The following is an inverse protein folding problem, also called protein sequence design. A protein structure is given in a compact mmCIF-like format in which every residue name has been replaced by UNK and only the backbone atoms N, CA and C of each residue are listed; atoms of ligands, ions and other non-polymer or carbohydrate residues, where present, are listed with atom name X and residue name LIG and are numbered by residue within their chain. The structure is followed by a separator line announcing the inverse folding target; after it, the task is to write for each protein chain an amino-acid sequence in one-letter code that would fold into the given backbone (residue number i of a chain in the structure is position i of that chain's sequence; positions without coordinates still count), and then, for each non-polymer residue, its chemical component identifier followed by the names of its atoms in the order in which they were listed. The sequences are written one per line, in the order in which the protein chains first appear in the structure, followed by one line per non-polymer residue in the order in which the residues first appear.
data_IF_071772371818
#
_entry.id   IF_071772371818
#
_cell.length_a   1.000
_cell.length_b   1.000
_cell.length_c   1.000
_cell.angle_alpha   90.00
_cell.angle_beta   90.00
_cell.angle_gamma   90.00
#
_symmetry.space_group_name_H-M   'P 1'
#
loop_
_entity.id
_entity.type
_entity.pdbx_description
1 polymer ?
#
# COMPACT_ATOMS: atom_id res chain seq x y z
N UNK A 1 -30.15 31.62 6.61
CA UNK A 1 -28.49 31.76 7.35
C UNK A 1 -28.03 30.35 6.86
N UNK A 2 -28.09 29.56 6.06
CA UNK A 2 -28.00 28.10 5.28
C UNK A 2 -26.41 28.26 4.35
N UNK A 3 -25.96 28.85 3.49
CA UNK A 3 -24.85 29.24 2.63
C UNK A 3 -23.78 29.26 3.08
N UNK A 4 -23.19 29.53 4.41
CA UNK A 4 -21.96 30.22 5.05
C UNK A 4 -20.83 29.59 5.65
N UNK A 5 -20.82 28.07 5.56
CA UNK A 5 -20.16 26.67 6.12
C UNK A 5 -19.40 26.04 5.52
N UNK A 6 -19.67 26.39 3.78
CA UNK A 6 -18.88 25.46 2.78
C UNK A 6 -17.61 26.04 2.64
N UNK A 7 -17.15 27.31 3.09
CA UNK A 7 -15.95 27.95 2.49
C UNK A 7 -14.89 27.68 3.31
N UNK A 8 -14.58 27.13 4.02
CA UNK A 8 -13.51 27.31 5.26
C UNK A 8 -12.34 26.07 5.35
N UNK A 9 -12.57 24.62 4.30
CA UNK A 9 -11.81 23.70 4.29
C UNK A 9 -11.60 23.23 2.66
N UNK A 10 -10.43 24.35 2.21
CA UNK A 10 -9.62 23.66 0.92
C UNK A 10 -9.14 22.48 1.51
N UNK A 11 -9.73 21.32 1.22
CA UNK A 11 -9.55 20.17 1.51
C UNK A 11 -8.34 19.95 0.38
N UNK A 12 -7.14 19.43 0.67
CA UNK A 12 -5.93 19.60 -0.46
C UNK A 12 -6.65 17.96 -0.94
N UNK A 13 -6.89 18.18 -2.48
CA UNK A 13 -7.20 17.22 -3.12
C UNK A 13 -6.14 16.77 -3.75
N UNK A 14 -5.38 14.98 -3.49
CA UNK A 14 -4.58 14.75 -4.84
C UNK A 14 -5.04 14.83 -5.99
N UNK A 15 -4.24 15.74 -6.97
CA UNK A 15 -4.73 16.01 -8.10
C UNK A 15 -5.02 14.51 -9.19
N UNK A 16 -5.73 13.99 -9.98
CA UNK A 16 -5.92 13.08 -10.62
C UNK A 16 -4.76 13.26 -11.57
N UNK A 17 -3.62 11.99 -11.79
CA UNK A 17 -2.75 11.53 -13.14
C UNK A 17 -3.63 10.41 -13.21
N UNK A 18 -4.39 10.34 -14.38
CA UNK A 18 -4.70 9.73 -15.33
C UNK A 18 -3.62 8.96 -15.86
N UNK A 19 -2.35 8.92 -15.63
CA UNK A 19 -1.27 7.72 -16.18
C UNK A 19 -1.96 6.68 -16.10
N UNK A 20 -2.72 5.68 -16.75
CA UNK A 20 -2.68 4.43 -16.99
C UNK A 20 -1.61 3.65 -17.11
N UNK A 21 -1.11 2.56 -16.20
CA UNK A 21 0.60 2.52 -16.23
C UNK A 21 0.37 0.98 -17.39
N UNK A 22 0.34 1.68 -18.41
CA UNK A 22 0.45 0.86 -19.22
C UNK A 22 1.86 -0.06 -20.11
N UNK A 23 2.58 0.47 -19.08
CA UNK A 23 4.37 -0.08 -19.12
C UNK A 23 5.02 -0.53 -17.78
N UNK A 24 4.59 -1.16 -17.31
CA UNK A 24 5.78 -2.03 -16.12
C UNK A 24 6.46 -2.78 -17.45
N UNK A 25 7.78 -2.74 -16.88
CA UNK A 25 8.61 -3.44 -17.98
C UNK A 25 9.44 -4.27 -16.98
N UNK A 26 9.14 -5.77 -17.21
CA UNK A 26 10.14 -6.30 -16.32
C UNK A 26 11.74 -6.72 -15.93
N UNK A 27 12.05 -6.57 -17.26
CA UNK A 27 13.55 -6.34 -17.47
C UNK A 27 13.95 -4.86 -17.25
N UNK A 28 13.03 -4.12 -16.91
CA UNK A 28 13.30 -2.35 -16.15
C UNK A 28 13.31 -2.55 -14.88
N UNK A 29 13.01 -3.63 -14.35
CA UNK A 29 13.08 -3.64 -12.20
C UNK A 29 14.36 -3.26 -11.93
N UNK A 30 14.38 -2.31 -11.25
CA UNK A 30 15.41 -1.51 -10.68
C UNK A 30 16.21 -1.99 -9.41
N UNK A 31 17.47 -2.10 -9.00
CA UNK A 31 17.72 -3.17 -7.90
C UNK A 31 16.98 -2.46 -6.57
N UNK A 32 16.69 -2.83 -5.28
CA UNK A 32 16.16 -2.08 -4.11
C UNK A 32 17.00 -0.99 -3.84
N UNK A 33 16.95 0.03 -3.65
CA UNK A 33 17.72 0.73 -2.25
C UNK A 33 16.91 0.95 -1.43
N UNK A 34 17.46 2.04 -0.42
CA UNK A 34 16.72 2.35 1.12
C UNK A 34 16.66 3.97 0.60
N UNK A 35 15.42 3.88 1.12
CA UNK A 35 14.42 5.45 0.45
C UNK A 35 14.67 6.69 1.59
N UNK A 36 15.64 6.45 2.69
CA UNK A 36 15.78 6.63 3.72
C UNK A 36 17.40 7.74 4.06
N UNK A 37 17.24 8.53 3.98
CA UNK A 37 18.94 9.22 4.25
C UNK A 37 19.28 8.86 5.45
N UNK A 38 20.52 8.41 6.23
CA UNK A 38 21.12 7.76 7.25
C UNK A 38 21.09 8.82 8.26
N UNK A 39 20.96 10.33 7.93
CA UNK A 39 21.44 11.21 8.41
C UNK A 39 20.45 12.06 9.30
N UNK A 40 19.20 11.86 9.75
CA UNK A 40 17.82 12.56 9.80
C UNK A 40 17.90 11.77 11.59
N UNK A 41 18.85 11.88 12.28
CA UNK A 41 18.96 11.64 13.47
C UNK A 41 19.78 12.50 14.19
N UNK A 42 19.10 13.61 14.53
CA UNK A 42 19.49 15.00 14.98
C UNK A 42 18.48 14.80 16.37
N UNK A 43 19.55 14.27 17.68
CA UNK A 43 19.10 14.12 19.08
C UNK A 43 17.92 13.15 19.20
N UNK A 44 17.65 13.38 20.88
CA UNK A 44 16.42 12.68 21.74
C UNK A 44 15.41 12.56 20.51
N UNK A 45 14.97 13.45 19.56
CA UNK A 45 13.66 13.65 19.06
C UNK A 45 13.18 12.60 17.86
N UNK A 46 12.16 11.76 18.02
CA UNK A 46 11.90 10.49 17.20
C UNK A 46 11.33 11.08 15.65
N UNK A 47 12.16 11.16 14.90
CA UNK A 47 12.04 12.11 14.08
C UNK A 47 11.74 10.99 12.14
N UNK A 48 11.40 9.88 12.81
CA UNK A 48 11.15 8.40 12.17
C UNK A 48 10.21 7.59 12.83
N UNK A 49 9.52 6.70 11.76
CA UNK A 49 8.55 6.01 12.28
C UNK A 49 8.97 4.86 12.90
N UNK A 50 8.77 4.25 13.86
CA UNK A 50 9.14 2.99 14.84
C UNK A 50 9.20 1.59 14.25
N UNK A 51 10.34 0.69 14.27
CA UNK A 51 10.29 -0.24 13.89
C UNK A 51 8.34 -0.79 13.87
N UNK A 52 8.08 -1.93 13.02
CA UNK A 52 6.28 -2.47 12.94
C UNK A 52 6.46 -3.35 11.91
N UNK A 53 5.56 -4.08 12.19
CA UNK A 53 4.68 -5.51 11.63
C UNK A 53 3.60 -4.97 11.59
N UNK A 54 2.81 -5.80 10.41
CA UNK A 54 1.31 -6.14 10.51
C UNK A 54 0.66 -4.61 9.97
N UNK A 55 1.59 -3.25 10.31
CA UNK A 55 0.97 -2.19 9.30
C UNK A 55 0.35 -2.41 8.38
N UNK A 56 -0.35 -1.40 7.62
CA UNK A 56 -0.52 -1.16 6.00
C UNK A 56 -0.06 0.24 5.47
N UNK A 57 0.44 0.20 4.43
CA UNK A 57 0.98 0.93 3.62
C UNK A 57 -0.24 1.54 2.59
N UNK A 58 0.01 2.96 1.62
CA UNK A 58 -0.20 3.33 0.57
C UNK A 58 0.36 4.77 0.25
N UNK A 59 0.33 4.72 -1.53
CA UNK A 59 1.19 5.89 -2.05
C UNK A 59 0.00 6.94 -2.26
N UNK A 60 0.37 8.05 -1.99
CA UNK A 60 0.02 9.06 -2.84
C UNK A 60 0.70 9.44 -4.22
N UNK A 61 0.82 10.59 -4.95
CA UNK A 61 1.10 10.60 -6.07
C UNK A 61 3.12 10.70 -6.23
N UNK A 62 2.99 11.54 -4.64
CA UNK A 62 4.40 12.39 -3.94
C UNK A 62 4.78 11.88 -2.87
N UNK A 63 3.81 11.17 -2.03
CA UNK A 63 4.22 10.55 -0.82
C UNK A 63 3.68 8.90 -0.61
N UNK A 64 4.47 8.21 0.72
CA UNK A 64 4.23 7.11 0.73
C UNK A 64 3.91 7.14 2.71
N UNK A 65 3.00 6.18 2.84
CA UNK A 65 2.01 6.08 4.33
C UNK A 65 2.10 5.10 4.53
N UNK A 66 2.50 5.15 6.31
CA UNK A 66 2.80 3.89 6.91
C UNK A 66 1.39 4.29 7.97
N UNK A 67 0.52 2.99 8.08
CA UNK A 67 -0.74 3.01 9.41
C UNK A 67 -0.46 2.34 10.44
N UNK A 68 -0.23 2.86 11.18
CA UNK A 68 -0.48 1.52 12.55
C UNK A 68 0.36 0.43 12.78
N UNK A 69 0.17 -0.77 13.38
CA UNK A 69 1.20 -1.68 13.14
C UNK A 69 1.47 -2.52 14.57
N UNK A 70 2.33 -3.00 15.21
CA UNK A 70 2.69 -3.67 16.29
C UNK A 70 4.19 -4.10 15.91
N UNK A 71 4.95 -3.46 18.00
CA UNK A 71 6.28 -4.00 17.95
C UNK A 71 6.02 -4.02 19.51
N UNK A 72 6.74 -5.19 19.67
CA UNK A 72 6.86 -5.99 21.12
C UNK A 72 7.47 -5.12 22.31
N UNK A 73 8.66 -4.22 21.01
CA UNK A 73 9.53 -3.09 22.15
C UNK A 73 8.28 -1.76 22.33
N UNK A 74 7.68 -1.58 22.04
CA UNK A 74 6.64 -0.58 22.38
C UNK A 74 5.47 -1.02 23.50
N UNK A 75 6.08 -1.37 24.39
CA UNK A 75 5.36 -2.03 25.82
C UNK A 75 4.18 -2.40 25.39
N UNK A 76 3.95 -3.18 24.83
CA UNK A 76 2.97 -4.48 24.40
C UNK A 76 1.48 -3.77 23.89
N UNK A 77 2.08 -2.47 24.08
CA UNK A 77 0.86 -1.38 23.24
C UNK A 77 0.49 -1.56 21.62
N UNK A 78 -0.15 -1.09 20.95
CA UNK A 78 -0.56 -0.76 19.40
C UNK A 78 -0.19 -0.15 18.85
N UNK A 79 0.59 0.50 17.89
CA UNK A 79 1.03 1.48 17.18
C UNK A 79 -0.25 2.27 16.14
N UNK A 80 -0.60 3.28 16.45
CA UNK A 80 -2.09 3.89 16.10
C UNK A 80 -1.61 5.50 15.71
N UNK A 81 -0.62 5.59 15.11
CA UNK A 81 0.31 7.05 14.23
C UNK A 81 -0.03 6.25 13.11
N UNK A 82 0.43 7.55 12.27
CA UNK A 82 0.45 7.72 10.67
C UNK A 82 1.53 8.62 10.35
N UNK A 83 2.43 8.18 9.43
CA UNK A 83 3.54 8.81 8.88
C UNK A 83 3.71 9.18 7.35
N UNK A 84 4.10 9.65 6.54
CA UNK A 84 4.17 10.26 5.57
C UNK A 84 5.61 10.34 5.13
N UNK A 85 6.37 9.56 3.88
CA UNK A 85 7.55 9.94 3.48
C UNK A 85 7.55 11.04 2.36
N UNK A 86 7.65 11.65 2.23
CA UNK A 86 7.99 12.41 0.97
C UNK A 86 8.87 11.66 0.29
N UNK A 87 8.56 11.04 -1.22
CA UNK A 87 9.35 10.25 -2.27
C UNK A 87 10.37 11.24 -3.01
N UNK A 88 10.32 12.46 -2.95
CA UNK A 88 11.32 13.42 -3.67
C UNK A 88 12.17 13.69 -2.63
N UNK A 89 12.05 14.13 -1.70
CA UNK A 89 12.74 14.83 -0.49
C UNK A 89 13.70 13.73 0.22
N UNK A 90 12.64 12.49 0.12
CA UNK A 90 13.23 11.22 1.18
C UNK A 90 13.35 11.42 3.00
N UNK A 91 12.43 12.32 3.39
CA UNK A 91 11.94 12.91 4.45
C UNK A 91 11.14 12.48 5.44
N UNK A 92 11.16 11.81 6.24
CA UNK A 92 9.55 11.59 7.03
C UNK A 92 9.08 12.63 7.83
N UNK A 93 7.76 12.59 8.23
CA UNK A 93 6.63 13.21 9.15
C UNK A 93 6.01 12.60 9.34
N UNK A 94 5.53 12.58 10.35
CA UNK A 94 3.95 12.46 11.61
C UNK A 94 3.08 13.25 10.72
N UNK A 95 2.10 12.36 10.26
CA UNK A 95 0.67 12.95 10.08
C UNK A 95 0.12 13.38 11.58
N UNK A 96 -0.41 14.68 11.73
CA UNK A 96 -0.91 15.10 12.30
C UNK A 96 -2.86 14.67 11.95
N UNK A 97 -3.10 14.05 13.02
CA UNK A 97 -4.55 13.79 13.71
C UNK A 97 -5.61 14.48 14.26
N UNK A 98 -6.49 14.54 13.93
CA UNK A 98 -7.95 15.21 14.63
C UNK A 98 -7.96 13.98 15.71
N UNK A 99 -8.42 13.30 15.70
CA UNK A 99 -8.49 11.65 16.59
C UNK A 99 -8.00 10.88 16.42
N UNK A 100 -7.84 10.08 17.53
CA UNK A 100 -6.95 9.03 17.63
C UNK A 100 -7.67 7.85 17.00
N UNK A 101 -6.32 6.86 16.46
CA UNK A 101 -7.23 5.73 15.92
C UNK A 101 -7.01 4.51 16.56
N UNK A 102 -7.94 3.47 15.95
CA UNK A 102 -8.37 2.26 16.65
C UNK A 102 -6.80 1.43 17.44
N UNK A 103 -7.10 0.94 18.91
CA UNK A 103 -5.86 -0.10 19.32
C UNK A 103 -6.26 -1.44 18.21
N UNK A 104 -6.68 -1.70 17.46
CA UNK A 104 -6.78 -3.02 16.62
C UNK A 104 -5.98 -3.19 15.40
N UNK A 105 -5.07 -2.04 15.41
CA UNK A 105 -4.08 -2.07 13.75
C UNK A 105 -2.81 -2.62 13.45
N UNK A 106 -3.10 -4.00 14.54
CA UNK A 106 -2.46 -5.34 13.51
C UNK A 106 -3.90 -6.18 12.45
N UNK A 107 -2.41 -6.29 11.44
CA UNK A 107 -3.34 -7.18 10.20
C UNK A 107 -4.48 -6.53 10.00
N UNK A 108 -5.04 -5.22 10.15
CA UNK A 108 -5.99 -4.49 9.52
C UNK A 108 -6.37 -4.45 7.80
N UNK A 109 -7.10 -4.22 7.18
CA UNK A 109 -6.96 -3.57 5.96
C UNK A 109 -6.91 -2.00 5.91
N UNK A 110 -6.58 -1.68 4.70
CA UNK A 110 -6.47 -0.05 4.53
C UNK A 110 -6.74 -0.37 2.80
N UNK A 111 -7.66 0.53 2.68
CA UNK A 111 -8.00 0.57 1.26
C UNK A 111 -8.26 2.32 0.94
N UNK A 112 -6.77 2.83 0.05
CA UNK A 112 -6.70 4.15 -0.03
C UNK A 112 -7.74 4.66 -1.65
N UNK A 113 -8.40 5.55 -1.66
CA UNK A 113 -9.16 6.59 -2.82
C UNK A 113 -8.53 7.84 -2.78
N UNK A 114 -7.85 7.99 -4.15
CA UNK A 114 -6.79 9.24 -4.13
C UNK A 114 -7.77 10.25 -4.77
N UNK A 115 -9.13 10.17 -5.35
CA UNK A 115 -10.16 10.77 -5.74
C UNK A 115 -10.39 11.65 -4.12
N UNK A 116 -10.76 11.25 -3.50
CA UNK A 116 -10.88 11.39 -2.48
C UNK A 116 -10.11 11.93 -1.29
N UNK A 117 -9.08 11.74 -1.19
CA UNK A 117 -7.61 11.79 -0.12
C UNK A 117 -8.06 11.04 0.83
N UNK A 118 -8.93 9.93 0.82
CA UNK A 118 -8.95 9.12 2.22
C UNK A 118 -8.92 7.65 1.59
N UNK A 119 -8.10 7.38 3.01
CA UNK A 119 -8.16 6.02 3.54
C UNK A 119 -9.23 5.13 4.49
N UNK A 120 -9.82 4.00 4.13
CA UNK A 120 -10.56 3.47 5.04
C UNK A 120 -9.51 2.33 5.81
N UNK A 121 -9.72 2.09 7.09
CA UNK A 121 -9.42 1.44 8.05
C UNK A 121 -10.39 0.49 7.82
N UNK A 122 -10.01 -1.17 8.11
CA UNK A 122 -11.51 -1.99 8.60
C UNK A 122 -10.54 -3.09 9.29
N UNK A 123 -11.07 -4.27 9.98
CA UNK A 123 -10.69 -5.02 10.68
C UNK A 123 -9.39 -4.63 11.62
N UNK A 124 -8.64 -5.93 11.68
CA UNK A 124 -7.34 -6.19 12.52
C UNK A 124 -7.86 -6.19 13.93
N UNK A 125 -6.73 -6.56 14.73
CA UNK A 125 -6.23 -7.18 15.96
C UNK A 125 -5.86 -6.13 16.79
N UNK A 126 -5.97 -5.99 17.91
CA UNK A 126 -5.33 -5.48 18.87
C UNK A 126 -4.12 -6.55 20.03
N UNK A 127 -3.28 -6.42 20.48
CA UNK A 127 -2.54 -7.15 21.18
C UNK A 127 -3.05 -7.31 23.18
N UNK A 128 -3.25 -8.66 23.17
CA UNK A 128 -2.74 -9.74 22.77
C UNK A 128 -3.44 -10.00 21.43
N UNK A 129 -3.29 -10.84 20.33
CA UNK A 129 -3.52 -11.13 19.19
C UNK A 129 -4.73 -12.21 19.18
N UNK A 130 -6.06 -11.71 18.78
CA UNK A 130 -6.98 -12.63 18.27
C UNK A 130 -7.74 -12.22 19.53
N UNK A 131 -7.32 -11.40 20.80
CA UNK A 131 -8.13 -11.31 21.81
C UNK A 131 -9.67 -10.13 21.65
N UNK A 132 -9.10 -9.07 20.76
CA UNK A 132 -9.32 -7.92 20.65
C UNK A 132 -9.36 -7.73 18.70
N UNK A 133 -10.47 -8.11 18.55
CA UNK A 133 -11.41 -7.70 16.65
C UNK A 133 -11.52 -6.40 16.94
N UNK A 134 -11.74 -5.61 15.59
CA UNK A 134 -12.28 -4.91 15.57
C UNK A 134 -13.54 -4.90 14.13
N UNK A 135 -14.33 -4.86 14.53
CA UNK A 135 -15.61 -4.15 13.54
C UNK A 135 -15.91 -2.81 12.99
N UNK A 136 -15.60 -1.82 13.50
CA UNK A 136 -15.15 -0.57 13.19
C UNK A 136 -14.82 0.10 11.81
N UNK A 137 -15.54 0.63 11.25
CA UNK A 137 -15.01 1.39 10.10
C UNK A 137 -14.99 2.90 10.06
N UNK A 138 -13.23 3.32 9.80
CA UNK A 138 -12.84 4.47 9.37
C UNK A 138 -12.46 4.97 8.30
N UNK A 139 -13.16 5.86 7.81
CA UNK A 139 -12.45 6.97 6.97
C UNK A 139 -12.02 7.84 7.71
N UNK A 140 -10.45 8.10 7.04
CA UNK A 140 -9.06 8.87 7.35
C UNK A 140 -8.98 9.83 6.28
N UNK A 141 -9.13 11.06 6.59
CA UNK A 141 -9.37 12.24 4.68
C UNK A 141 -8.28 12.84 5.10
N UNK A 142 -7.09 12.80 4.30
CA UNK A 142 -5.52 13.65 4.35
C UNK A 142 -6.27 15.06 3.61
N UNK A 143 -6.24 16.06 4.85
CA UNK A 143 -6.53 17.77 4.99
C UNK A 143 -5.23 18.27 4.26
N UNK A 144 -4.25 17.54 4.31
CA UNK A 144 -2.48 18.20 3.57
C UNK A 144 -1.90 16.56 3.86
N UNK A 145 -0.35 16.52 3.12
CA UNK A 145 -0.03 15.06 3.27
C UNK A 145 0.71 15.19 4.36
N UNK A 146 0.63 16.16 5.58
CA UNK A 146 0.69 15.40 6.85
C UNK A 146 0.05 16.06 7.88
N UNK A 147 -1.54 16.22 7.60
CA UNK A 147 -2.58 16.44 8.30
C UNK A 147 -3.87 15.93 8.00
N UNK A 148 -4.18 14.90 8.71
CA UNK A 148 -5.32 13.99 8.38
C UNK A 148 -6.83 13.73 9.52
N UNK A 149 -8.21 13.89 8.93
CA UNK A 149 -8.99 14.19 9.99
C UNK A 149 -9.93 12.47 9.88
N UNK A 150 -10.18 12.32 11.04
CA UNK A 150 -10.17 10.73 11.55
C UNK A 150 -12.08 10.78 11.68
N UNK A 151 -12.79 10.00 11.20
CA UNK A 151 -13.86 9.16 11.39
C UNK A 151 -14.63 8.23 11.42
N UNK A 152 -15.15 7.79 12.70
CA UNK A 152 -15.61 6.10 12.43
C UNK A 152 -16.95 6.57 11.56
N UNK A 153 -16.85 5.82 10.71
CA UNK A 153 -18.55 5.49 9.77
C UNK A 153 -19.52 4.53 10.71
N UNK A 154 -20.37 5.12 10.45
CA UNK A 154 -21.83 3.74 11.19
C UNK A 154 -21.84 2.83 10.08
N UNK A 155 -21.82 1.64 10.49
CA UNK A 155 -22.74 -0.04 9.88
C UNK A 155 -24.10 -0.08 9.97
N UNK A 156 -24.28 0.03 8.82
CA UNK A 156 -25.96 -0.68 8.76
C UNK A 156 -26.07 -2.26 9.39
N UNK A 157 -26.65 -2.56 10.23
CA UNK A 157 -26.89 -4.37 10.86
C UNK A 157 -25.62 -4.36 11.27
N UNK A 158 -25.25 -3.90 12.16
CA UNK A 158 -23.17 -3.87 12.61
C UNK A 158 -23.14 -5.39 12.38
N UNK A 159 -23.93 -6.49 13.16
CA UNK A 159 -23.80 -7.90 13.27
C UNK A 159 -23.28 -8.63 11.63
N UNK A 160 -23.53 -7.98 10.51
CA UNK A 160 -22.85 -8.06 9.15
C UNK A 160 -21.50 -7.88 8.75
N UNK A 161 -21.15 -6.65 9.72
CA UNK A 161 -19.60 -6.82 9.83
C UNK A 161 -19.06 -7.87 10.18
N UNK A 162 -17.75 -8.35 9.35
CA UNK A 162 -16.84 -9.12 9.33
C UNK A 162 -15.99 -9.15 10.54
N UNK A 163 -15.85 -10.01 11.53
CA UNK A 163 -15.20 -10.18 12.51
C UNK A 163 -14.06 -10.55 12.32
N UNK A 164 -12.78 -9.88 11.56
CA UNK A 164 -11.41 -10.86 10.84
C UNK A 164 -10.48 -9.49 10.82
N UNK A 165 -9.20 -10.22 11.04
CA UNK A 165 -7.76 -9.85 10.63
C UNK A 165 -7.20 -10.74 9.92
N UNK A 166 -5.85 -10.24 9.37
CA UNK A 166 -5.45 -10.85 8.53
C UNK A 166 -6.01 -11.31 7.44
N UNK A 167 -7.14 -10.66 6.98
CA UNK A 167 -7.68 -10.58 5.78
C UNK A 167 -7.02 -9.56 4.61
N UNK A 168 -7.45 -10.06 3.07
CA UNK A 168 -7.11 -9.31 1.82
C UNK A 168 -8.20 -7.98 2.12
N UNK A 169 -8.11 -7.19 1.44
CA UNK A 169 -9.09 -6.23 0.93
C UNK A 169 -8.40 -5.39 -0.63
N UNK A 170 -9.94 -5.73 -1.05
CA UNK A 170 -9.26 -4.82 -2.93
C UNK A 170 -10.44 -3.43 -3.04
N UNK A 171 -9.80 -3.20 -4.13
CA UNK A 171 -11.48 -1.88 -4.40
C UNK A 171 -11.42 -2.11 -6.06
N UNK A 172 -12.55 -1.52 -6.30
CA UNK A 172 -12.79 -1.05 -7.35
C UNK A 172 -13.44 0.32 -8.13
N UNK A 173 -12.83 0.38 -8.80
CA UNK A 173 -13.52 1.80 -9.39
C UNK A 173 -14.89 1.44 -10.60
N UNK A 174 -15.65 2.02 -10.74
CA UNK A 174 -16.75 1.68 -11.43
C UNK A 174 -17.14 3.08 -11.88
N UNK A 175 -17.01 3.23 -13.08
CA UNK A 175 -17.29 4.82 -14.22
C UNK A 175 -16.06 5.72 -13.92
N UNK A 176 -14.96 5.43 -12.99
CA UNK A 176 -14.18 6.11 -12.53
C UNK A 176 -14.22 6.95 -11.12
N UNK A 177 -15.13 6.41 -10.61
CA UNK A 177 -15.51 6.29 -9.18
C UNK A 177 -15.38 5.45 -8.48
N UNK A 178 -14.34 5.50 -7.18
CA UNK A 178 -14.50 4.54 -6.10
C UNK A 178 -16.07 4.03 -5.54
N UNK A 179 -16.61 2.83 -5.71
CA UNK A 179 -17.56 2.14 -5.51
C UNK A 179 -17.75 1.51 -4.31
N UNK A 180 -16.69 0.26 -4.42
CA UNK A 180 -16.64 -1.43 -3.77
C UNK A 180 -15.45 -1.43 -3.22
N UNK A 181 -15.76 -1.95 -2.05
CA UNK A 181 -14.08 -2.81 -1.46
C UNK A 181 -15.02 -4.18 -1.43
N UNK A 182 -13.83 -5.13 -1.19
CA UNK A 182 -14.38 -6.77 -0.95
C UNK A 182 -13.26 -6.79 0.01
N UNK A 183 -13.73 -7.24 1.11
CA UNK A 183 -12.91 -7.91 2.28
C UNK A 183 -13.13 -9.01 1.80
N UNK A 184 -11.54 -10.65 1.69
CA UNK A 184 -11.49 -11.40 1.63
C UNK A 184 -10.87 -12.18 2.54
N UNK A 185 -11.46 -13.29 3.16
CA UNK A 185 -10.85 -14.46 4.04
C UNK A 185 -10.62 -13.40 5.33
N UNK A 186 -9.14 -14.19 6.25
CA UNK A 186 -9.00 -13.61 7.34
C UNK A 186 -9.25 -14.51 8.15
N UNK A 187 -8.88 -14.35 9.86
CA UNK A 187 -9.03 -15.30 10.71
C UNK A 187 -9.75 -14.36 11.88
N UNK A 188 -10.95 -14.85 12.79
CA UNK A 188 -11.42 -14.39 14.04
C UNK A 188 -10.26 -15.40 15.37
N UNK A 189 -9.12 -15.63 14.77
CA UNK A 189 -8.05 -16.46 15.59
C UNK A 189 -8.82 -17.79 16.03
N UNK A 190 -8.99 -18.50 15.74
CA UNK A 190 -9.32 -19.89 15.96
C UNK A 190 -9.41 -20.52 13.86
N UNK A 191 -10.57 -19.80 14.05
CA UNK A 191 -11.54 -20.28 12.63
C UNK A 191 -10.37 -19.38 11.40
N UNK A 192 -10.21 -20.22 10.61
CA UNK A 192 -10.00 -19.29 9.08
C UNK A 192 -11.15 -19.75 8.31
N UNK A 193 -11.55 -18.87 7.33
CA UNK A 193 -12.64 -18.54 6.01
C UNK A 193 -11.74 -18.56 5.03
N UNK A 194 -12.12 -18.19 4.13
CA UNK A 194 -12.35 -17.52 2.28
C UNK A 194 -13.55 -16.41 2.10
N UNK A 195 -14.20 -15.89 3.45
CA UNK A 195 -15.51 -15.33 2.58
C UNK A 195 -15.07 -14.17 2.02
N UNK A 196 -16.21 -13.70 1.06
CA UNK A 196 -16.18 -12.98 -0.24
C UNK A 196 -17.17 -11.81 0.81
N UNK A 197 -16.60 -10.76 1.36
CA UNK A 197 -17.73 -9.56 2.10
C UNK A 197 -17.36 -8.45 1.34
N UNK A 198 -18.85 -7.87 -0.03
CA UNK A 198 -18.73 -6.64 -0.70
C UNK A 198 -18.82 -5.49 0.57
N UNK A 199 -18.46 -4.35 1.06
CA UNK A 199 -18.49 -3.21 1.88
C UNK A 199 -18.41 -1.99 0.99
N UNK A 200 -19.79 -1.23 0.62
CA UNK A 200 -20.38 -0.19 0.03
C UNK A 200 -20.43 1.03 1.04
N UNK A 201 -19.88 1.72 0.75
CA UNK A 201 -19.86 2.95 1.78
C UNK A 201 -20.59 3.89 0.74
N UNK A 202 -21.19 4.58 2.01
CA UNK A 202 -22.10 5.68 1.44
C UNK A 202 -21.28 6.86 2.43
N UNK A 203 -22.31 8.14 2.33
CA UNK A 203 -22.26 9.60 2.77
C UNK A 203 -22.02 9.17 4.47
N UNK A 204 -22.69 8.63 4.88
CA UNK A 204 -22.90 9.09 6.20
C UNK A 204 -22.82 7.34 7.12
N UNK A 205 -23.13 6.34 6.42
CA UNK A 205 -23.08 5.06 6.71
C UNK A 205 -22.46 4.11 5.87
N UNK A 206 -22.46 2.68 6.11
CA UNK A 206 -21.63 2.10 5.62
C UNK A 206 -22.08 0.89 5.49
N UNK A 207 -22.48 -0.51 4.56
CA UNK A 207 -23.14 -1.38 4.37
C UNK A 207 -22.33 -2.81 4.24
N UNK A 208 -22.16 -3.96 4.86
CA UNK A 208 -21.79 -5.22 4.50
C UNK A 208 -22.35 -6.01 4.02
N UNK A 209 -22.22 -6.76 3.02
CA UNK A 209 -22.90 -7.86 2.25
C UNK A 209 -21.67 -9.08 2.14
N UNK A 210 -22.19 -10.03 2.98
CA UNK A 210 -21.61 -11.37 2.64
C UNK A 210 -22.09 -11.87 0.59
N UNK A 211 -21.06 -12.30 0.05
CA UNK A 211 -21.12 -11.98 -1.60
C UNK A 211 -20.54 -13.84 -1.72
N UNK A 212 -19.89 -14.52 -0.98
CA UNK A 212 -19.72 -15.99 -1.14
C UNK A 212 -20.89 -16.81 -0.49
N UNK A 213 -20.87 -17.64 -1.08
CA UNK A 213 -22.00 -19.09 -1.00
C UNK A 213 -20.81 -19.95 0.46
N UNK A 214 -21.03 -20.38 1.53
CA UNK A 214 -20.25 -20.63 2.31
C UNK A 214 -19.55 -22.46 1.72
N UNK A 215 -20.78 -22.76 1.12
CA UNK A 215 -20.17 -24.70 0.67
C UNK A 215 -19.23 -24.56 -0.58
N UNK A 216 -19.39 -23.55 -1.32
CA UNK A 216 -18.34 -23.27 -2.42
C UNK A 216 -17.05 -22.40 -2.15
N UNK A 217 -16.69 -22.07 -0.41
CA UNK A 217 -15.19 -21.34 -0.52
C UNK A 217 -14.29 -22.67 -0.36
N UNK A 218 -13.21 -22.26 -0.68
CA UNK A 218 -11.87 -22.56 -0.95
C UNK A 218 -11.22 -22.83 0.87
N UNK A 219 -10.29 -23.71 1.08
CA UNK A 219 -9.68 -23.48 2.60
C UNK A 219 -9.35 -22.09 3.05
N UNK A 220 -10.11 -22.05 4.24
CA UNK A 220 -9.74 -20.72 4.81
C UNK A 220 -8.43 -20.40 5.20
N UNK A 221 -7.99 -19.18 5.18
CA UNK A 221 -6.55 -18.51 5.31
C UNK A 221 -6.02 -17.28 5.52
N UNK A 222 -4.95 -16.98 6.33
CA UNK A 222 -4.74 -15.73 6.82
C UNK A 222 -3.12 -15.43 5.79
N UNK A 223 -3.15 -13.87 6.18
CA UNK A 223 -1.86 -13.67 5.69
C UNK A 223 -1.82 -13.44 4.10
N UNK A 224 -2.92 -13.65 2.71
CA UNK A 224 -2.71 -13.97 1.80
C UNK A 224 -2.97 -12.81 1.40
N UNK A 225 -2.61 -12.17 0.16
CA UNK A 225 -3.17 -10.66 -0.44
C UNK A 225 -3.90 -10.98 -1.87
N UNK A 226 -4.66 -9.72 -2.31
CA UNK A 226 -5.59 -10.21 -3.21
C UNK A 226 -5.69 -9.07 -4.01
N UNK A 227 -5.30 -9.39 -5.69
CA UNK A 227 -5.46 -8.47 -6.84
C UNK A 227 -6.72 -8.90 -7.65
N UNK A 228 -6.95 -7.77 -8.58
CA UNK A 228 -8.29 -8.02 -9.82
C UNK A 228 -7.65 -8.42 -10.77
N UNK A 229 -8.59 -9.29 -11.70
CA UNK A 229 -8.15 -9.81 -13.26
C UNK A 229 -9.46 -9.26 -13.78
N UNK A 230 -9.62 -7.98 -14.30
CA UNK A 230 -11.10 -8.06 -14.82
C UNK A 230 -12.39 -8.16 -13.68
N UNK A 231 -13.13 -9.12 -13.76
CA UNK A 231 -14.09 -8.95 -12.41
C UNK A 231 -13.66 -9.99 -11.29
N UNK A 232 -12.18 -10.97 -11.71
CA UNK A 232 -12.11 -11.71 -10.63
C UNK A 232 -11.55 -11.18 -9.43
N UNK A 233 -11.31 -11.49 -8.46
CA UNK A 233 -10.93 -11.21 -7.21
C UNK A 233 -10.01 -12.95 -7.34
N UNK A 234 -8.60 -12.50 -7.39
CA UNK A 234 -7.61 -13.80 -7.23
C UNK A 234 -7.02 -13.49 -5.74
N UNK A 235 -7.04 -15.04 -4.85
CA UNK A 235 -5.98 -14.29 -3.92
C UNK A 235 -4.61 -15.46 -4.25
N UNK A 236 -3.83 -14.47 -3.82
CA UNK A 236 -2.18 -15.20 -4.09
C UNK A 236 -2.11 -15.88 -2.33
N UNK A 237 -1.58 -16.15 -2.21
CA UNK A 237 -0.61 -17.35 -0.97
C UNK A 237 -1.83 -17.48 0.17
N UNK A 238 -0.89 -17.27 1.55
CA UNK A 238 -1.52 -17.08 2.61
C UNK A 238 -1.39 -18.44 3.05
N UNK A 239 -1.31 -19.00 4.29
CA UNK A 239 -1.79 -20.10 5.06
C UNK A 239 -3.06 -20.09 6.12
N UNK A 240 -3.71 -21.56 6.62
CA UNK A 240 -3.87 -21.90 7.95
C UNK A 240 -3.16 -22.40 8.65
N UNK A 241 -3.45 -23.29 9.46
CA UNK A 241 -2.85 -23.98 10.66
C UNK A 241 -2.42 -25.01 10.24
N UNK A 242 -2.83 -25.63 8.88
CA UNK A 242 -2.24 -26.30 8.26
C UNK A 242 -1.38 -26.74 7.08
N UNK A 243 -0.99 -25.81 6.09
CA UNK A 243 -0.70 -25.88 4.90
C UNK A 243 -0.71 -24.21 4.61
N UNK A 244 0.34 -23.90 3.77
CA UNK A 244 0.78 -22.94 2.98
C UNK A 244 0.04 -22.88 2.05
N UNK A 245 -0.52 -22.07 0.99
CA UNK A 245 -0.79 -22.47 -0.30
C UNK A 245 -0.06 -21.90 -1.34
N UNK A 246 0.00 -22.82 -2.08
CA UNK A 246 0.71 -22.78 -3.33
C UNK A 246 0.54 -21.57 -4.43
N UNK A 247 1.29 -21.13 -5.76
CA UNK A 247 1.10 -19.89 -6.00
C UNK A 247 0.47 -20.76 -7.41
N UNK A 248 0.96 -22.26 -7.81
CA UNK A 248 0.17 -22.89 -8.97
C UNK A 248 -1.46 -23.16 -9.33
N UNK A 249 -1.65 -23.07 -8.11
CA UNK A 249 -3.68 -22.74 -8.06
C UNK A 249 -3.78 -22.00 -7.48
N UNK A 250 -4.19 -20.44 -8.06
CA UNK A 250 -4.99 -19.60 -7.17
C UNK A 250 -6.19 -19.71 -6.91
N UNK A 251 -7.14 -19.10 -6.18
CA UNK A 251 -8.47 -19.05 -5.48
C UNK A 251 -9.15 -17.93 -6.70
N UNK A 252 -10.14 -18.31 -7.29
CA UNK A 252 -10.72 -16.90 -7.86
C UNK A 252 -11.84 -16.69 -7.68
N UNK A 253 -12.17 -15.44 -7.58
CA UNK A 253 -13.77 -15.07 -7.06
C UNK A 253 -14.43 -14.49 -7.93
N UNK A 254 -15.48 -14.34 -8.78
CA UNK A 254 -16.24 -13.78 -10.12
C UNK A 254 -17.20 -13.02 -9.00
N UNK A 255 -17.22 -11.65 -8.76
CA UNK A 255 -17.90 -10.65 -8.81
C UNK A 255 -19.14 -10.60 -9.30
N UNK A 256 -19.17 -11.17 -10.59
CA UNK A 256 -20.25 -11.10 -11.18
C UNK A 256 -21.33 -12.54 -11.54
N UNK A 257 -20.62 -13.50 -11.04
CA UNK A 257 -21.58 -14.54 -11.65
C UNK A 257 -21.47 -15.31 -9.69
N UNK A 258 -20.44 -14.46 -8.68
CA UNK A 258 -20.69 -14.71 -7.74
C UNK A 258 -19.56 -16.08 -6.94
N UNK A 259 -19.39 -17.12 -7.86
CA UNK A 259 -19.20 -17.92 -7.69
C UNK A 259 -17.03 -17.95 -7.49
N UNK A 260 -16.68 -19.01 -6.94
CA UNK A 260 -15.07 -19.33 -6.66
C UNK A 260 -15.08 -20.59 -8.08
N UNK A 261 -13.71 -20.83 -8.07
CA UNK A 261 -12.87 -21.30 -9.16
C UNK A 261 -11.88 -20.72 -8.61
N UNK A 262 -10.59 -21.90 -9.40
CA UNK A 262 -9.30 -21.99 -9.59
C UNK A 262 -8.93 -21.57 -10.84
N UNK A 263 -7.73 -20.93 -10.59
CA UNK A 263 -7.14 -20.39 -11.97
C UNK A 263 -5.60 -21.15 -11.91
N UNK A 264 -5.18 -21.87 -12.92
CA UNK A 264 -3.61 -22.50 -12.88
C UNK A 264 -3.05 -21.45 -13.52
N UNK A 265 -1.34 -20.58 -13.09
CA UNK A 265 -0.54 -20.23 -13.23
C UNK A 265 0.40 -20.75 -14.07
N UNK A 266 1.10 -20.37 -15.05
CA UNK A 266 1.91 -20.57 -15.88
C UNK A 266 3.34 -20.70 -15.02
N UNK A 267 4.59 -21.36 -15.06
CA UNK A 267 5.62 -21.26 -14.12
C UNK A 267 6.53 -20.64 -14.99
N UNK A 268 7.80 -19.51 -14.24
CA UNK A 268 8.61 -19.22 -14.44
C UNK A 268 9.94 -20.41 -15.62
N UNK A 269 10.54 -20.32 -16.53
CA UNK A 269 11.17 -21.34 -17.43
C UNK A 269 12.28 -21.72 -16.25
N UNK A 270 12.95 -21.41 -15.82
CA UNK A 270 14.00 -21.63 -14.58
C UNK A 270 13.72 -21.84 -13.24
N UNK A 271 12.73 -21.06 -12.72
CA UNK A 271 12.81 -21.12 -11.28
C UNK A 271 11.34 -21.39 -10.91
N UNK A 272 10.59 -22.10 -11.93
CA UNK A 272 9.04 -22.45 -11.59
C UNK A 272 8.04 -21.46 -10.93
N UNK A 273 7.62 -21.80 -9.87
CA UNK A 273 6.51 -21.18 -9.30
C UNK A 273 7.32 -20.53 -7.81
N UNK A 274 6.57 -19.37 -7.52
CA UNK A 274 7.01 -18.59 -6.19
C UNK A 274 6.88 -19.95 -5.22
N UNK A 275 7.86 -19.73 -4.06
CA UNK A 275 7.13 -21.19 -2.62
C UNK A 275 5.47 -20.47 -2.13
N UNK A 276 5.06 -21.45 -1.80
CA UNK A 276 4.12 -20.64 -0.50
C UNK A 276 4.34 -20.51 0.33
N UNK A 277 3.42 -19.09 0.82
CA UNK A 277 4.29 -18.06 1.72
C UNK A 277 3.18 -17.45 2.28
N UNK A 278 3.13 -16.93 3.21
CA UNK A 278 2.19 -15.68 3.90
C UNK A 278 2.62 -14.60 4.45
N UNK A 279 2.28 -13.65 4.28
CA UNK A 279 2.56 -12.09 5.22
C UNK A 279 3.39 -11.48 3.88
N UNK A 280 3.48 -11.70 2.80
CA UNK A 280 3.96 -11.10 1.73
C UNK A 280 3.11 -10.23 1.33
N UNK A 281 4.06 -9.22 0.74
CA UNK A 281 3.42 -8.00 -0.07
C UNK A 281 3.40 -8.50 -1.28
N UNK A 282 1.86 -7.98 -2.15
CA UNK A 282 1.76 -7.90 -3.50
C UNK A 282 1.26 -6.65 -3.68
N UNK A 283 1.79 -6.20 -4.87
CA UNK A 283 1.29 -4.88 -5.31
C UNK A 283 0.79 -4.56 -6.82
N UNK A 284 -0.59 -4.52 -6.87
CA UNK A 284 -0.88 -4.63 -8.51
C UNK A 284 -0.45 -3.32 -8.82
N UNK A 285 0.10 -3.03 -10.30
CA UNK A 285 0.00 -2.02 -11.08
C UNK A 285 -0.43 -2.60 -12.50
N UNK A 286 -1.32 -1.86 -13.43
CA UNK A 286 -2.01 -2.53 -14.32
C UNK A 286 -2.38 -4.01 -14.36
N UNK A 287 -1.09 -4.72 -15.53
CA UNK A 287 -1.98 -6.30 -15.56
C UNK A 287 -0.61 -6.71 -14.63
N UNK A 288 -0.18 -6.26 -13.59
CA UNK A 288 1.22 -7.07 -13.42
C UNK A 288 0.64 -6.93 -11.97
N UNK A 289 1.18 -8.19 -11.15
CA UNK A 289 0.82 -8.33 -9.75
C UNK A 289 2.18 -8.73 -9.37
N UNK A 290 3.22 -7.78 -8.54
CA UNK A 290 4.35 -7.97 -8.08
C UNK A 290 4.38 -8.39 -6.60
N UNK A 291 4.89 -9.88 -6.52
CA UNK A 291 4.80 -10.28 -5.18
C UNK A 291 6.46 -10.62 -4.37
N UNK A 292 6.61 -9.76 -3.41
CA UNK A 292 7.75 -10.44 -2.51
C UNK A 292 7.65 -10.65 -1.16
N UNK A 293 8.78 -10.88 -0.69
CA UNK A 293 9.12 -11.47 0.89
C UNK A 293 7.85 -12.67 1.23
N UNK A 294 8.00 -12.18 2.35
CA UNK A 294 6.79 -13.46 3.04
C UNK A 294 7.84 -14.56 3.84
N UNK A 295 7.13 -15.44 4.50
CA UNK A 295 7.77 -16.52 5.17
C UNK A 295 7.29 -18.00 4.24
N UNK A 296 7.69 -18.52 4.28
CA UNK A 296 7.67 -20.24 3.91
C UNK A 296 7.38 -20.59 5.11
N UNK A 297 6.43 -21.68 5.73
CA UNK A 297 6.54 -21.76 6.77
C UNK A 297 6.70 -23.66 6.63
N UNK A 298 7.26 -24.33 7.61
CA UNK A 298 7.91 -25.58 7.70
C UNK A 298 6.79 -26.80 7.35
N UNK A 299 7.25 -27.53 6.01
CA UNK A 299 6.75 -28.39 5.50
C UNK A 299 5.97 -29.64 6.82
N UNK A 300 7.19 -29.57 7.53
CA UNK A 300 6.53 -30.51 8.76
C UNK A 300 6.97 -30.13 10.02
N UNK A 301 6.81 -30.36 11.56
CA UNK A 301 7.65 -30.13 12.72
C UNK A 301 8.96 -29.87 12.86
N UNK A 302 9.65 -30.76 12.07
CA UNK A 302 10.65 -30.75 12.31
C UNK A 302 11.94 -30.45 11.31
N UNK A 303 10.93 -29.30 10.55
CA UNK A 303 11.78 -28.07 9.13
C UNK A 303 11.74 -27.04 10.09
N UNK A 304 12.46 -26.47 9.47
CA UNK A 304 12.70 -24.55 9.98
C UNK A 304 12.18 -24.04 8.57
N UNK A 305 10.83 -22.69 8.85
CA UNK A 305 10.37 -22.35 7.85
C UNK A 305 11.24 -21.10 7.41
N UNK A 306 10.93 -19.82 6.20
CA UNK A 306 12.10 -19.58 5.71
C UNK A 306 11.50 -18.27 5.72
N UNK A 307 12.37 -17.07 5.91
CA UNK A 307 11.92 -15.82 5.30
C UNK A 307 12.62 -15.66 4.06
N UNK A 308 11.80 -15.10 3.05
CA UNK A 308 11.56 -14.99 1.57
C UNK A 308 12.56 -13.69 1.58
N UNK A 309 12.98 -13.21 0.42
CA UNK A 309 13.49 -12.00 0.28
C UNK A 309 13.51 -11.96 -1.90
N UNK A 310 12.67 -13.48 -2.51
CA UNK A 310 12.57 -13.23 -3.87
C UNK A 310 11.61 -12.25 -3.89
N UNK A 311 11.28 -11.44 -5.10
CA UNK A 311 10.64 -10.82 -6.00
C UNK A 311 9.64 -11.62 -7.01
N UNK A 312 9.10 -11.70 -7.17
CA UNK A 312 8.33 -12.06 -8.26
C UNK A 312 7.48 -11.05 -9.28
N UNK A 313 6.91 -11.00 -10.21
CA UNK A 313 5.60 -10.68 -10.80
C UNK A 313 5.04 -11.65 -12.21
N UNK A 314 3.59 -11.46 -11.82
CA UNK A 314 2.82 -12.17 -12.42
C UNK A 314 2.04 -11.53 -13.36
N UNK A 315 2.29 -11.81 -14.91
CA UNK A 315 1.62 -10.88 -15.88
C UNK A 315 -0.33 -11.65 -15.37
N UNK A 316 -0.84 -10.57 -15.22
CA UNK A 316 -2.20 -11.10 -14.92
C UNK A 316 -3.34 -11.92 -16.31
N UNK A 317 -2.49 -11.25 -17.69
CA UNK A 317 -3.15 -11.34 -18.93
C UNK A 317 -2.48 -13.39 -19.26
N UNK A 318 -1.28 -13.48 -19.34
CA UNK A 318 -0.62 -14.11 -19.47
C UNK A 318 -0.99 -15.61 -18.65
N UNK A 319 -1.12 -15.19 -17.34
CA UNK A 319 -0.91 -15.89 -16.19
C UNK A 319 0.50 -16.74 -15.84
N UNK A 320 1.60 -15.99 -15.85
CA UNK A 320 2.87 -16.31 -15.97
C UNK A 320 3.53 -15.74 -15.10
N UNK A 321 4.10 -16.41 -14.01
CA UNK A 321 5.55 -16.16 -12.97
C UNK A 321 6.36 -15.96 -13.90
N UNK A 322 7.20 -14.68 -13.43
CA UNK A 322 8.90 -14.29 -13.83
C UNK A 322 9.55 -14.00 -12.15
N UNK A 323 10.66 -14.82 -12.12
CA UNK A 323 11.39 -14.09 -10.96
C UNK A 323 12.09 -12.78 -11.74
N UNK A 324 12.39 -12.00 -10.18
CA UNK A 324 13.16 -10.96 -10.71
C UNK A 324 14.78 -11.48 -10.52
N UNK A 325 15.56 -10.71 -11.21
CA UNK A 325 17.21 -11.12 -11.25
C UNK A 325 17.79 -9.86 -10.32
N UNK A 326 16.53 -9.92 -8.93
CA UNK A 326 17.32 -8.85 -7.30
C UNK A 326 16.56 -9.95 -6.65
N UNK A 327 16.65 -9.31 -5.52
CA UNK A 327 16.10 -9.94 -3.97
C UNK A 327 16.07 -8.17 -3.55
N UNK A 328 15.12 -8.56 -2.54
CA UNK A 328 14.91 -7.67 -1.46
C UNK A 328 16.94 -7.82 -0.55
N UNK A 329 16.97 -6.87 0.17
CA UNK A 329 18.67 -7.19 1.03
C UNK A 329 17.96 -8.19 1.95
N UNK A 330 17.35 -8.49 2.33
CA UNK A 330 17.07 -9.54 3.48
C UNK A 330 15.59 -10.07 3.25
N UNK A 331 14.99 -11.23 3.99
CA UNK A 331 14.01 -12.17 3.98
C UNK A 331 13.13 -11.17 5.20
N UNK A 332 11.60 -11.06 4.43
CA UNK A 332 10.91 -9.96 5.56
C UNK A 332 9.46 -10.50 5.21
N UNK A 333 8.71 -10.62 6.44
CA UNK A 333 7.28 -10.91 6.32
C UNK A 333 6.41 -9.66 7.12
N UNK A 334 5.25 -9.89 7.09
CA UNK A 334 4.48 -8.72 7.96
C UNK A 334 4.46 -7.36 7.48
N UNK A 335 5.60 -7.28 6.37
CA UNK A 335 5.67 -5.92 5.52
C UNK A 335 4.17 -5.29 4.85
N UNK A 336 4.51 -4.28 4.85
CA UNK A 336 3.46 -3.34 3.55
C UNK A 336 4.11 -2.63 2.86
N UNK A 337 3.45 -2.85 1.55
CA UNK A 337 4.11 -1.77 0.09
C UNK A 337 3.01 -1.35 -0.33
N UNK A 338 3.03 -0.38 -1.21
CA UNK A 338 2.36 0.17 -1.72
C UNK A 338 3.22 0.70 -3.50
N UNK A 339 2.63 0.48 -4.54
CA UNK A 339 2.78 1.24 -5.79
C UNK A 339 2.23 2.52 -5.80
N UNK A 340 3.38 3.45 -6.03
CA UNK A 340 2.98 5.11 -6.81
C UNK A 340 2.44 5.36 -8.21
N UNK A 341 1.93 6.02 -8.61
CA UNK A 341 1.97 6.52 -10.27
C UNK A 341 3.39 6.86 -10.89
N UNK A 342 4.60 6.90 -9.94
CA UNK A 342 5.62 6.97 -10.95
C UNK A 342 6.75 5.27 -11.01
N UNK A 343 5.73 4.24 -11.01
CA UNK A 343 6.09 3.35 -11.09
C UNK A 343 6.82 2.62 -9.97
N UNK A 344 7.00 3.27 -8.66
CA UNK A 344 7.72 3.04 -7.85
C UNK A 344 7.23 2.03 -6.85
N UNK A 345 7.73 0.87 -6.88
CA UNK A 345 7.04 0.20 -5.24
C UNK A 345 8.33 0.59 -4.42
N UNK A 346 7.32 0.91 -2.79
CA UNK A 346 7.68 1.18 -1.71
C UNK A 346 7.54 0.49 -0.38
N UNK A 347 8.42 -0.50 0.30
CA UNK A 347 7.83 -1.03 1.14
C UNK A 347 8.51 -0.73 2.26
N UNK A 348 7.94 -0.52 3.63
CA UNK A 348 8.21 -0.35 4.58
C UNK A 348 7.91 -1.53 6.32
N UNK A 349 9.01 -1.69 6.56
CA UNK A 349 9.16 -2.47 7.73
C UNK A 349 8.90 -4.13 7.99
N UNK A 350 8.40 -4.79 8.78
CA UNK A 350 7.78 -5.96 8.76
C UNK A 350 8.84 -6.65 9.98
N UNK A 351 9.00 -8.30 9.95
CA UNK A 351 9.43 -8.82 10.71
C UNK A 351 10.97 -9.37 9.84
N UNK A 352 12.29 -9.22 10.23
CA UNK A 352 13.49 -9.62 9.31
C UNK A 352 14.26 -10.97 10.28
N UNK A 353 13.54 -11.33 11.43
CA UNK A 353 13.65 -12.48 12.12
C UNK A 353 12.55 -13.18 12.66
N UNK A 354 12.37 -14.58 12.72
CA UNK A 354 11.49 -15.04 13.37
C UNK A 354 11.57 -15.25 14.05
N UNK A 355 11.60 -14.41 15.36
CA UNK A 355 11.02 -14.52 16.58
C UNK A 355 10.54 -13.47 17.27
N UNK A 356 11.08 -11.97 16.55
CA UNK A 356 10.28 -10.85 17.82
C UNK A 356 11.05 -9.86 16.46
N UNK A 357 12.37 -9.19 16.23
CA UNK A 357 12.52 -8.28 15.45
C UNK A 357 12.11 -7.87 14.43
N UNK A 358 11.70 -6.76 14.69
CA UNK A 358 10.87 -5.51 14.00
C UNK A 358 11.72 -4.44 12.74
N UNK A 359 11.59 -4.28 11.76
CA UNK A 359 12.60 -3.39 11.16
C UNK A 359 11.43 -2.49 10.68
N UNK A 360 12.48 -1.04 10.48
CA UNK A 360 11.53 0.16 10.21
C UNK A 360 12.47 0.61 8.76
N UNK A 361 13.05 0.27 8.06
CA UNK A 361 13.95 -0.45 6.57
C UNK A 361 12.42 0.35 5.83
N UNK A 362 12.86 1.49 4.97
CA UNK A 362 11.97 2.01 3.55
C UNK A 362 12.65 1.03 2.87
N UNK A 363 12.49 0.42 1.63
CA UNK A 363 12.86 -0.08 0.40
C UNK A 363 12.44 0.48 -0.87
N UNK A 364 13.07 0.73 -1.39
CA UNK A 364 12.24 1.12 -2.87
C UNK A 364 12.75 0.61 -4.32
N UNK A 365 12.19 0.29 -4.99
CA UNK A 365 12.50 -0.33 -6.34
C UNK A 365 11.35 -0.18 -7.81
N UNK A 366 11.90 1.08 -9.25
CA UNK A 366 10.89 1.36 -10.07
C UNK A 366 10.38 -0.53 -10.61
N UNK A 367 9.62 -0.53 -11.29
CA UNK A 367 9.16 -1.21 -11.85
C UNK A 367 8.83 -1.07 -13.36
N UNK A 368 9.30 0.28 -13.62
CA UNK A 368 9.48 0.94 -14.84
C UNK A 368 10.38 2.14 -14.54
N UNK A 369 11.02 2.08 -15.53
CA UNK A 369 11.77 3.75 -15.86
C UNK A 369 11.10 4.72 -14.98
N UNK A 370 11.64 5.43 -14.17
CA UNK A 370 11.14 6.97 -13.57
C UNK A 370 11.11 8.12 -14.37
N UNK A 371 10.34 8.69 -14.38
CA UNK A 371 10.39 10.17 -15.70
C UNK A 371 11.54 10.55 -15.23
N UNK A 372 11.83 11.43 -16.60
CA UNK A 372 13.56 12.46 -16.34
C UNK A 372 13.13 13.71 -15.40
N UNK A 373 11.61 13.89 -15.37
CA UNK A 373 11.41 14.95 -13.98
C UNK A 373 11.54 14.93 -13.19
N UNK A 374 11.31 13.35 -12.29
CA UNK A 374 12.03 13.00 -11.35
C UNK A 374 13.12 12.81 -10.96
N UNK A 375 13.92 12.16 -12.10
CA UNK A 375 15.34 11.72 -11.85
C UNK A 375 16.31 13.19 -12.15
N UNK A 376 15.57 14.20 -12.80
CA UNK A 376 16.25 15.74 -12.75
C UNK A 376 16.13 16.37 -11.25
N UNK A 377 14.91 16.12 -10.82
CA UNK A 377 14.51 17.21 -9.73
C UNK A 377 15.66 15.98 -8.39
N UNK A 378 15.50 15.09 -8.43
CA UNK A 378 16.37 14.06 -7.25
C UNK A 378 17.75 14.27 -7.32
N UNK A 379 18.51 14.39 -8.60
CA UNK A 379 20.09 14.68 -9.09
C UNK A 379 20.03 16.19 -8.35
N UNK A 380 19.25 17.15 -8.71
CA UNK A 380 19.38 19.05 -8.22
C UNK A 380 19.62 18.52 -6.76
N UNK A 381 18.40 17.84 -6.25
CA UNK A 381 18.59 18.36 -4.53
C UNK A 381 19.50 17.42 -4.31
N UNK A 382 20.29 16.47 -4.58
CA UNK A 382 21.35 16.02 -3.96
C UNK A 382 22.64 16.90 -3.92
N UNK A 383 22.64 18.12 -5.13
CA UNK A 383 23.97 19.16 -4.83
C UNK A 383 23.23 20.49 -4.31
N UNK A 384 22.20 20.12 -3.70
CA UNK A 384 21.59 21.41 -2.74
C UNK A 384 22.20 21.23 -1.21
N UNK A 385 22.50 22.15 -0.24
CA UNK A 385 22.44 22.13 1.06
C UNK A 385 21.38 21.67 2.10
N UNK A 386 21.27 20.57 2.94
CA UNK A 386 20.55 19.92 3.41
C UNK A 386 19.31 21.28 4.07
N UNK A 387 19.86 22.31 4.39
CA UNK A 387 19.17 23.35 4.98
C UNK A 387 18.71 24.67 3.97
N UNK A 388 18.89 24.62 2.83
CA UNK A 388 18.91 25.63 1.73
C UNK A 388 17.60 25.75 1.53
N UNK A 389 16.89 27.05 1.96
CA UNK A 389 15.42 27.67 1.16
C UNK A 389 14.72 26.88 -0.06
N UNK A 390 16.21 27.02 -0.81
CA UNK A 390 16.47 26.30 -2.21
C UNK A 390 15.71 24.91 -2.54
N UNK A 391 15.79 24.00 -1.66
CA UNK A 391 15.61 22.70 -1.55
C UNK A 391 13.78 22.70 -1.31
N UNK A 392 13.45 23.72 -0.47
CA UNK A 392 11.63 24.02 -0.29
C UNK A 392 11.34 24.61 -1.56
N UNK A 393 11.78 25.47 -1.92
CA UNK A 393 11.40 26.00 -3.35
C UNK A 393 11.36 24.92 -4.59
N UNK A 394 12.01 24.45 -4.48
CA UNK A 394 12.66 23.19 -5.89
C UNK A 394 11.52 22.29 -5.32
N UNK A 395 11.26 21.52 -4.34
CA UNK A 395 10.08 20.74 -3.48
C UNK A 395 8.91 21.52 -4.62
N UNK A 396 8.56 22.65 -3.96
CA UNK A 396 7.39 23.29 -3.98
C UNK A 396 7.29 23.40 -5.64
N UNK A 397 8.17 23.96 -6.36
CA UNK A 397 8.04 24.18 -8.04
C UNK A 397 7.84 22.70 -8.61
N UNK A 398 8.96 21.31 -8.28
CA UNK A 398 8.58 20.10 -8.48
C UNK A 398 7.00 19.60 -8.65
N UNK A 399 6.33 19.69 -7.30
CA UNK A 399 5.19 19.58 -7.17
C UNK A 399 4.15 20.43 -7.73
N UNK A 400 4.90 21.91 -8.03
CA UNK A 400 3.95 22.83 -8.51
C UNK A 400 3.61 22.46 -10.31
N UNK A 401 4.92 21.89 -10.87
CA UNK A 401 4.71 21.70 -12.02
C UNK A 401 4.16 20.87 -12.51
N UNK A 402 4.48 19.48 -11.82
CA UNK A 402 3.52 18.36 -12.17
C UNK A 402 1.68 18.66 -11.60
N UNK A 403 1.43 20.10 -11.13
CA UNK A 403 0.08 20.58 -10.61
C UNK A 403 -0.34 21.34 -11.85
N UNK A 404 0.70 21.72 -12.67
CA UNK A 404 0.04 22.78 -13.57
C UNK A 404 -0.10 22.51 -14.86
N UNK A 405 0.85 20.76 -15.81
CA UNK A 405 1.11 20.38 -16.87
C UNK A 405 -0.70 19.76 -17.01
N UNK A 406 -1.29 19.47 -16.26
CA UNK A 406 -3.02 19.00 -16.45
C UNK A 406 -4.02 19.73 -16.40
N UNK A 407 -3.30 21.38 -16.09
CA UNK A 407 -4.73 21.88 -16.49
C UNK A 407 -4.75 22.73 -17.89
N UNK A 408 -3.49 22.89 -18.96
CA UNK A 408 -3.60 23.44 -19.89
C UNK A 408 -3.46 22.68 -20.70
N UNK A 409 -4.92 22.43 -21.83
CA UNK A 409 -4.96 22.38 -23.42
C UNK A 409 -5.62 23.84 -23.36
N UNK A 410 -5.42 24.48 -23.02
CA UNK A 410 -5.83 25.88 -23.09
C UNK A 410 -5.16 26.53 -22.37
N UNK A 411 -4.38 28.04 -23.35
CA UNK A 411 -3.52 29.01 -23.14
C UNK A 411 -1.85 27.90 -23.11
N UNK A 412 -1.45 27.64 -24.68
CA UNK A 412 -0.13 27.53 -24.69
C UNK A 412 1.17 28.91 -24.02
N UNK A 413 0.60 30.40 -23.77
CA UNK A 413 1.28 31.03 -23.60
C UNK A 413 2.06 31.47 -22.38
N UNK A 414 1.14 30.67 -21.78
CA UNK A 414 1.63 30.88 -20.24
C UNK A 414 2.78 29.43 -19.73
N UNK A 415 2.71 28.55 -19.91
CA UNK A 415 3.54 27.46 -20.33
C UNK A 415 5.24 27.87 -20.95
N UNK A 416 5.54 29.00 -21.41
CA UNK A 416 6.64 29.10 -22.12
C UNK A 416 7.27 29.97 -20.99
N UNK A 417 6.56 30.64 -20.33
CA UNK A 417 6.86 32.06 -19.79
C UNK A 417 7.80 31.16 -18.38
N UNK A 418 7.08 30.22 -17.68
CA UNK A 418 7.07 29.36 -16.43
C UNK A 418 8.77 28.02 -16.93
N UNK A 419 8.33 27.36 -17.90
CA UNK A 419 10.04 26.88 -18.38
C UNK A 419 10.84 27.90 -18.58
N UNK A 420 10.98 29.24 -18.95
CA UNK A 420 12.24 30.03 -18.84
C UNK A 420 12.61 30.05 -17.74
N UNK A 421 11.24 29.94 -16.72
CA UNK A 421 12.25 30.80 -15.46
C UNK A 421 13.37 29.12 -14.72
N UNK A 422 12.32 27.64 -15.15
CA UNK A 422 13.34 26.55 -14.83
C UNK A 422 14.57 26.99 -15.59
N UNK A 423 14.57 27.15 -16.99
CA UNK A 423 15.71 27.11 -18.34
C UNK A 423 16.81 28.39 -17.33
N UNK A 424 15.81 30.03 -16.87
CA UNK A 424 16.71 30.39 -16.80
C UNK A 424 17.79 30.77 -15.49
N UNK A 425 17.23 29.78 -14.81
CA UNK A 425 18.04 29.68 -13.20
C UNK A 425 18.94 28.09 -13.55
N UNK A 426 18.74 27.60 -14.53
CA UNK A 426 19.81 26.52 -14.93
C UNK A 426 21.09 27.53 -15.67
N UNK A 427 21.07 28.47 -16.26
CA UNK A 427 22.15 29.04 -16.82
C UNK A 427 22.53 30.07 -16.45
N UNK A 428 22.62 30.56 -14.87
CA UNK A 428 23.03 31.64 -14.25
C UNK A 428 24.13 30.63 -13.18
N UNK A 429 25.01 29.96 -13.36
CA UNK A 429 25.64 29.56 -12.46
C UNK A 429 27.04 29.13 -13.65
N UNK A 430 27.40 29.57 -14.43
CA UNK A 430 28.70 29.35 -15.67
C UNK A 430 29.01 30.69 -16.16
N UNK A 431 29.53 31.87 -15.11
CA UNK A 431 29.98 33.11 -14.60
C UNK A 431 30.83 33.54 -13.84
#
# INVERSE_FOLDING_TARGET
MVSALHSLFRIWRPKKMMARPEKVNMNALSKPELLTDSKDSIGDFQILPLARSGHRCFCTGDHFYVVGGYNPSYRGKMINDVWCLNLLTRRWKRVKLDKELPHTLASFSLSYVDELGTFYLYGGTGFPFGQTISTDLYACTLVKPDECSVRKIPIDNPKSAPVVYGHSAVHRYINGNFTEVYIVGGTEGAHYDMTVTKLTIFEDHARFERVSTPENEPNGRYRHESVFIGNTIVSLGGSNQLVAIPMKRLDAFDIRTLEYSKITTKPDPRWRFPRARKGHSVVQSGNFAILFGGFDPPATEHSDGELLSDVWCLDLRSLEWKRSNFQLPWGVFFHSAAVNQLNQVVSFGGCAQVASKRVDDTIGFHIAPPPLSYLAARVYLNFLPTTSDQRCIITEAYCSVRGLELKNRVNSYFIERRKRVLLNYMYIKDG
#
